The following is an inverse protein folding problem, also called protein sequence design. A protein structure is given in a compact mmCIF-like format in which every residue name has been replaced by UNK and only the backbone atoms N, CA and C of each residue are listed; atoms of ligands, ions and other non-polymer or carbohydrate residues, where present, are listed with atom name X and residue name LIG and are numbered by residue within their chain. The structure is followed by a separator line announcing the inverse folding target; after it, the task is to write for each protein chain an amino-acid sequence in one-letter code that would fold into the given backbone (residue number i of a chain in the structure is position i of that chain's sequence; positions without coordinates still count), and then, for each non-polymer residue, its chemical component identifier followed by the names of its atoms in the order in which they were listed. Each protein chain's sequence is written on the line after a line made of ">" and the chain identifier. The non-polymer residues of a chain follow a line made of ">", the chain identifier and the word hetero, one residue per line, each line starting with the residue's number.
data_IF_400801422402
#
_entry.id   IF_400801422402
#
_cell.length_a   1.000
_cell.length_b   1.000
_cell.length_c   1.000
_cell.angle_alpha   90.00
_cell.angle_beta   90.00
_cell.angle_gamma   90.00
#
_symmetry.space_group_name_H-M   'P 1'
#
loop_
_entity.id
_entity.type
_entity.pdbx_description
1 polymer ?
#
# COMPACT_ATOMS: atom_id res chain seq x y z
N UNK A 1 4.58 -9.05 -7.74
CA UNK A 1 4.20 -10.26 -6.61
C UNK A 1 4.10 -9.51 -5.35
N UNK A 2 5.05 -9.67 -4.59
CA UNK A 2 5.69 -9.17 -3.16
C UNK A 2 4.47 -7.74 -2.72
N UNK A 3 4.69 -6.78 -3.68
CA UNK A 3 3.89 -5.28 -3.29
C UNK A 3 2.09 -5.45 -3.33
N UNK A 4 1.71 -6.31 -4.27
CA UNK A 4 0.48 -6.91 -4.62
C UNK A 4 0.17 -7.26 -3.28
N UNK A 5 1.00 -8.05 -2.67
CA UNK A 5 0.26 -8.49 -1.00
C UNK A 5 1.07 -7.60 0.26
N UNK A 6 1.86 -6.81 0.22
CA UNK A 6 2.34 -6.05 0.86
C UNK A 6 1.41 -4.74 0.79
N UNK A 7 1.33 -3.72 -0.15
CA UNK A 7 0.80 -2.72 -0.54
C UNK A 7 -0.98 -2.75 -0.46
N UNK A 8 -1.44 -4.13 -1.28
CA UNK A 8 -2.74 -3.83 -1.92
C UNK A 8 -3.65 -5.21 -0.42
N UNK A 9 -2.78 -6.22 0.25
CA UNK A 9 -3.38 -6.42 1.31
C UNK A 9 -2.78 -6.05 2.97
N UNK A 10 -1.72 -6.38 3.16
CA UNK A 10 -1.43 -6.02 4.30
C UNK A 10 -1.64 -4.72 5.08
N UNK A 11 -1.05 -4.07 3.58
CA UNK A 11 -1.49 -2.46 4.04
C UNK A 11 -2.60 -1.79 4.23
N UNK A 12 -3.47 -2.30 3.02
CA UNK A 12 -5.07 -1.87 2.65
C UNK A 12 -5.87 -2.41 4.15
N UNK A 13 -5.84 -3.42 4.77
CA UNK A 13 -6.53 -4.00 5.73
C UNK A 13 -6.21 -3.24 7.00
N UNK A 14 -4.75 -3.07 7.59
CA UNK A 14 -4.28 -2.19 8.42
C UNK A 14 -4.52 -0.94 8.74
N UNK A 15 -4.73 0.03 7.76
CA UNK A 15 -5.36 1.17 7.42
C UNK A 15 -6.44 1.72 7.53
N UNK A 16 -7.23 0.45 6.69
CA UNK A 16 -8.71 0.22 7.63
C UNK A 16 -9.24 0.17 8.83
N UNK A 17 -8.41 -1.08 9.29
CA UNK A 17 -8.59 -1.06 10.64
C UNK A 17 -8.35 0.15 11.92
N UNK A 18 -6.72 0.54 11.58
CA UNK A 18 -6.70 1.82 12.17
C UNK A 18 -7.63 3.44 12.15
N UNK A 19 -8.67 3.18 10.28
CA UNK A 19 -9.69 4.54 10.41
C UNK A 19 -10.53 4.02 11.31
N UNK A 20 -11.04 2.54 11.34
CA UNK A 20 -12.34 2.12 12.65
C UNK A 20 -11.79 2.31 14.02
N UNK A 21 -10.39 2.12 14.38
CA UNK A 21 -9.96 2.00 15.95
C UNK A 21 -9.64 2.98 16.46
N UNK A 22 -9.18 3.94 15.52
CA UNK A 22 -8.39 5.50 16.52
C UNK A 22 -9.68 6.52 16.67
N UNK A 23 -10.85 6.18 15.86
CA UNK A 23 -11.72 7.61 16.60
C UNK A 23 -12.71 6.90 17.83
N UNK A 24 -12.73 6.08 17.74
CA UNK A 24 -13.35 4.98 19.09
C UNK A 24 -12.27 5.18 20.24
N UNK A 25 -11.04 5.21 20.29
CA UNK A 25 -9.66 5.22 20.95
C UNK A 25 -9.91 6.34 21.95
N UNK A 26 -10.57 7.47 21.29
CA UNK A 26 -11.05 8.61 21.39
C UNK A 26 -12.31 9.40 21.90
N UNK A 27 -12.90 8.54 22.48
CA UNK A 27 -14.85 8.19 22.36
C UNK A 27 -15.10 9.17 21.35
N UNK A 28 -14.46 9.09 19.60
CA UNK A 28 -15.10 9.77 18.57
C UNK A 28 -16.24 8.28 17.92
N UNK A 29 -17.15 8.76 16.71
CA UNK A 29 -17.62 7.43 16.18
C UNK A 29 -17.24 7.63 14.79
N UNK A 30 -16.25 8.43 14.42
CA UNK A 30 -15.46 9.08 12.88
C UNK A 30 -14.24 9.69 13.07
N UNK A 31 -13.66 9.71 12.07
CA UNK A 31 -12.56 10.14 11.93
C UNK A 31 -12.68 11.63 11.47
N UNK A 32 -11.72 12.06 11.58
CA UNK A 32 -11.65 14.01 11.45
C UNK A 32 -12.44 14.59 9.87
N UNK A 33 -12.26 13.59 8.97
CA UNK A 33 -12.45 13.65 7.47
C UNK A 33 -13.08 12.38 6.67
N UNK A 34 -14.07 12.30 6.62
CA UNK A 34 -14.33 10.28 5.43
C UNK A 34 -13.84 11.02 4.32
N UNK A 35 -14.09 12.00 4.15
CA UNK A 35 -13.54 12.54 2.48
C UNK A 35 -12.14 12.58 2.31
N UNK A 36 -11.27 12.93 3.33
CA UNK A 36 -9.37 12.35 3.46
C UNK A 36 -9.27 10.75 3.49
N UNK A 37 -10.27 9.92 3.57
CA UNK A 37 -9.90 8.50 3.99
C UNK A 37 -10.72 7.71 2.57
N UNK A 38 -11.90 8.47 1.74
CA UNK A 38 -11.80 8.45 0.46
C UNK A 38 -10.71 8.92 -0.48
N UNK A 39 -10.10 10.24 -0.14
CA UNK A 39 -9.00 10.73 -1.07
C UNK A 39 -7.76 9.76 -0.96
N UNK A 40 -7.33 9.15 -0.06
CA UNK A 40 -5.97 8.18 0.37
C UNK A 40 -6.36 6.74 -0.04
N UNK A 41 -7.94 6.73 -0.15
CA UNK A 41 -8.38 5.23 -0.88
C UNK A 41 -7.79 5.13 -2.04
N UNK A 42 -8.31 6.21 -3.00
CA UNK A 42 -7.91 6.61 -4.34
C UNK A 42 -6.75 6.92 -5.05
N UNK A 43 -5.82 7.66 -3.84
CA UNK A 43 -4.54 7.72 -4.65
C UNK A 43 -3.61 6.33 -4.37
N UNK A 44 -4.00 5.88 -2.52
CA UNK A 44 -3.03 4.55 -2.66
C UNK A 44 -3.45 3.62 -3.80
N UNK A 45 -4.89 3.31 -4.23
CA UNK A 45 -5.13 1.97 -5.20
C UNK A 45 -4.69 2.57 -6.36
N UNK A 46 -4.25 3.46 -6.62
CA UNK A 46 -3.96 4.35 -7.88
C UNK A 46 -2.84 3.66 -7.79
N UNK A 47 -1.84 4.45 -6.78
CA UNK A 47 -0.46 3.96 -6.62
C UNK A 47 0.34 2.23 -6.29
N UNK A 48 -0.79 1.29 -6.30
CA UNK A 48 -0.75 0.41 -6.03
C UNK A 48 -0.80 -0.48 -7.55
N UNK A 49 -2.17 0.30 -8.27
CA UNK A 49 -2.31 -0.53 -9.37
C UNK A 49 -1.22 -0.53 -10.66
N UNK A 50 -0.43 0.95 -10.56
CA UNK A 50 0.84 1.09 -10.94
C UNK A 50 1.55 0.44 -11.09
N UNK A 51 2.08 0.47 -9.50
CA UNK A 51 3.28 -0.58 -9.33
C UNK A 51 3.28 -2.31 -9.91
N UNK A 52 1.72 -2.18 -9.21
CA UNK A 52 1.87 -4.04 -10.15
C UNK A 52 2.26 -4.47 -11.47
N UNK A 53 1.05 -2.79 -12.60
CA UNK A 53 1.45 -2.95 -13.85
C UNK A 53 3.10 -3.22 -13.86
N UNK A 54 3.74 -2.21 -13.61
CA UNK A 54 5.27 -1.95 -14.00
C UNK A 54 6.10 -3.14 -13.65
N UNK A 55 6.19 -3.52 -12.68
CA UNK A 55 6.09 -4.90 -12.08
C UNK A 55 6.09 -6.22 -12.77
N UNK A 56 4.67 -6.49 -13.00
CA UNK A 56 4.06 -7.44 -14.19
C UNK A 56 5.20 -7.17 -15.37
N UNK A 57 4.68 -5.97 -16.44
CA UNK A 57 5.60 -5.96 -17.66
C UNK A 57 7.45 -6.03 -17.27
N UNK A 58 7.92 -5.21 -16.34
CA UNK A 58 9.16 -5.30 -16.22
C UNK A 58 9.73 -6.80 -15.91
N UNK A 59 8.89 -7.59 -14.96
CA UNK A 59 9.22 -9.08 -14.92
C UNK A 59 9.16 -10.24 -16.36
N UNK A 60 7.61 -9.99 -17.11
CA UNK A 60 7.94 -10.93 -17.61
C UNK A 60 8.97 -10.47 -19.19
N UNK A 61 8.95 -9.14 -19.58
CA UNK A 61 9.89 -8.46 -20.36
C UNK A 61 11.30 -9.31 -20.61
N UNK A 62 11.78 -9.28 -18.85
CA UNK A 62 12.88 -9.79 -18.59
C UNK A 62 13.33 -10.81 -18.57
N UNK A 63 12.35 -11.93 -18.28
CA UNK A 63 12.15 -13.11 -18.62
C UNK A 63 12.38 -13.56 -20.01
N UNK A 64 11.65 -13.14 -20.97
CA UNK A 64 11.48 -13.32 -22.03
C UNK A 64 12.62 -13.28 -22.31
N UNK A 65 13.59 -11.82 -22.24
CA UNK A 65 14.64 -11.46 -22.87
C UNK A 65 16.03 -12.86 -22.44
N UNK A 66 16.15 -12.81 -21.40
CA UNK A 66 16.93 -13.75 -20.73
C UNK A 66 16.54 -15.01 -21.12
N UNK A 67 15.85 -15.38 -21.83
CA UNK A 67 15.83 -16.57 -22.66
C UNK A 67 15.40 -16.69 -23.91
N UNK A 68 15.64 -15.80 -24.43
CA UNK A 68 15.42 -15.52 -25.99
C UNK A 68 17.01 -15.91 -26.39
N UNK A 69 16.34 -16.80 -27.42
CA UNK A 69 17.58 -17.72 -28.48
C UNK A 69 17.65 -17.12 -29.65
N UNK A 70 18.64 -16.88 -30.28
CA UNK A 70 18.61 -17.17 -32.31
C UNK A 70 18.18 -18.22 -32.33
N UNK A 71 18.38 -18.97 -33.72
CA UNK A 71 18.15 -20.27 -34.49
C UNK A 71 19.09 -20.76 -34.50
N UNK A 72 20.25 -20.43 -34.15
CA UNK A 72 21.94 -20.59 -33.89
C UNK A 72 21.89 -21.37 -32.19
N UNK A 73 21.16 -20.90 -31.57
CA UNK A 73 21.14 -21.41 -29.80
C UNK A 73 22.42 -20.26 -29.50
N UNK A 74 22.56 -19.50 -29.97
CA UNK A 74 23.71 -17.92 -29.08
C UNK A 74 22.00 -16.96 -28.21
N UNK A 75 22.44 -16.40 -27.13
CA UNK A 75 21.76 -15.40 -26.21
C UNK A 75 21.17 -14.37 -27.58
N UNK A 76 19.84 -13.86 -27.87
CA UNK A 76 19.73 -12.92 -29.08
C UNK A 76 19.62 -11.16 -28.00
N UNK A 77 19.76 -11.54 -26.43
CA UNK A 77 19.77 -9.70 -25.58
C UNK A 77 21.06 -10.12 -24.56
N UNK A 78 22.19 -9.17 -24.61
CA UNK A 78 22.88 -9.15 -23.30
C UNK A 78 21.97 -8.95 -22.23
N UNK A 79 22.51 -8.98 -21.19
CA UNK A 79 22.36 -8.44 -19.97
C UNK A 79 21.93 -6.79 -19.35
N UNK A 80 22.92 -6.34 -19.93
CA UNK A 80 22.77 -4.87 -19.80
C UNK A 80 21.48 -4.30 -21.16
N UNK A 81 21.10 -5.23 -22.19
CA UNK A 81 19.61 -4.68 -22.76
C UNK A 81 18.22 -4.80 -21.64
N UNK A 82 18.77 -6.07 -21.55
CA UNK A 82 17.36 -6.33 -20.36
C UNK A 82 17.09 -5.26 -19.07
N UNK A 83 18.44 -4.99 -18.56
CA UNK A 83 18.71 -3.73 -17.50
C UNK A 83 18.15 -2.54 -17.98
N UNK A 84 18.93 -2.12 -19.27
CA UNK A 84 18.27 -0.78 -19.86
C UNK A 84 16.93 -0.46 -20.06
N UNK A 85 16.06 -1.96 -21.13
CA UNK A 85 14.55 -2.40 -21.46
C UNK A 85 13.61 -1.95 -20.09
N UNK A 86 14.29 -1.76 -18.79
CA UNK A 86 13.61 -1.90 -17.16
C UNK A 86 13.23 -0.62 -16.93
N UNK A 87 14.11 0.34 -17.00
CA UNK A 87 13.67 1.91 -16.23
C UNK A 87 12.91 1.99 -16.85
N UNK A 88 11.90 2.00 -17.69
CA UNK A 88 10.75 3.17 -17.96
C UNK A 88 9.72 2.35 -16.74
N UNK A 89 9.74 0.97 -16.46
CA UNK A 89 9.02 0.33 -15.19
C UNK A 89 9.10 0.79 -14.49
N UNK A 90 11.04 0.63 -13.84
CA UNK A 90 11.15 1.77 -12.55
C UNK A 90 11.00 3.16 -12.37
N UNK A 91 10.71 3.73 -13.10
CA UNK A 91 9.92 4.86 -13.33
C UNK A 91 8.72 5.45 -12.79
N UNK A 92 7.99 4.10 -13.61
CA UNK A 92 6.39 3.81 -13.21
C UNK A 92 6.52 3.56 -11.82
N UNK A 93 7.22 2.61 -11.52
CA UNK A 93 7.08 1.98 -10.07
C UNK A 93 7.48 3.17 -9.19
N UNK A 94 8.59 3.56 -9.14
CA UNK A 94 8.55 5.14 -8.33
C UNK A 94 7.50 6.31 -8.01
N UNK A 95 6.73 6.47 -9.12
CA UNK A 95 5.40 7.09 -9.55
C UNK A 95 4.79 6.96 -8.43
N UNK A 96 4.50 5.10 -8.62
CA UNK A 96 3.32 4.45 -8.39
C UNK A 96 3.95 4.63 -6.54
N UNK A 97 5.16 4.40 -6.02
CA UNK A 97 5.16 4.48 -4.72
C UNK A 97 5.27 5.72 -4.03
N UNK A 98 5.16 7.02 -4.68
CA UNK A 98 5.18 8.06 -4.31
C UNK A 98 3.41 8.49 -4.07
N UNK A 99 2.92 7.91 -5.24
CA UNK A 99 1.44 8.32 -4.49
C UNK A 99 1.00 7.54 -3.35
N UNK A 100 0.99 6.19 -3.29
CA UNK A 100 0.85 5.38 -2.08
C UNK A 100 1.83 6.12 -0.93
N UNK A 101 2.49 6.72 -0.80
CA UNK A 101 3.32 7.82 -0.01
C UNK A 101 2.52 8.65 0.39
N UNK A 102 2.36 9.56 -0.65
CA UNK A 102 1.56 10.67 -0.44
C UNK A 102 -0.27 10.55 0.29
N UNK A 103 -0.53 9.21 0.03
CA UNK A 103 -1.94 8.87 0.84
C UNK A 103 -1.59 8.26 2.11
N UNK A 104 -0.36 7.90 2.66
CA UNK A 104 0.35 7.90 4.24
C UNK A 104 0.34 9.25 4.79
N UNK A 105 0.58 10.19 4.08
CA UNK A 105 0.74 11.36 4.83
C UNK A 105 -0.70 12.14 5.17
N UNK A 106 -1.77 11.73 3.98
CA UNK A 106 -3.04 12.15 4.18
C UNK A 106 -3.50 11.66 5.12
N UNK A 107 -3.51 10.22 5.50
CA UNK A 107 -3.76 9.49 6.86
C UNK A 107 -2.92 9.91 7.79
N UNK A 108 -1.83 9.89 7.78
CA UNK A 108 -1.14 10.43 9.16
C UNK A 108 -1.91 12.24 9.26
N UNK A 109 -2.12 12.75 8.54
CA UNK A 109 -2.94 14.33 8.94
C UNK A 109 -3.93 14.10 9.75
N UNK A 110 -4.54 13.44 8.73
CA UNK A 110 -6.26 12.89 9.24
C UNK A 110 -6.25 12.48 10.47
N UNK A 111 -5.41 11.61 10.96
CA UNK A 111 -5.03 10.93 12.30
C UNK A 111 -4.79 11.93 13.74
N UNK A 112 -3.76 12.63 12.88
CA UNK A 112 -3.29 13.82 13.61
C UNK A 112 -4.63 14.66 14.68
N UNK A 113 -5.39 14.67 13.26
CA UNK A 113 -6.58 15.96 13.65
C UNK A 113 -7.59 15.13 14.35
N UNK A 114 -7.66 13.93 14.14
CA UNK A 114 -8.65 13.36 14.98
C UNK A 114 -8.43 13.02 16.27
N UNK A 115 -6.93 12.83 16.82
CA UNK A 115 -6.42 12.65 18.32
C UNK A 115 -5.86 14.05 18.96
N UNK A 116 -5.52 15.10 18.19
CA UNK A 116 -5.36 16.12 18.88
C UNK A 116 -5.94 17.11 19.51
N UNK A 117 -5.93 17.15 20.91
CA UNK A 117 -6.87 18.16 21.83
C UNK A 117 -7.78 16.96 22.36
N UNK A 118 -7.91 15.60 22.46
CA UNK A 118 -8.91 14.56 22.54
C UNK A 118 -7.94 13.63 23.80
N UNK A 119 -8.82 13.88 24.97
CA UNK A 119 -8.71 12.84 25.91
C UNK A 119 -8.53 11.38 25.29
N UNK A 120 -7.56 10.53 25.54
CA UNK A 120 -7.89 8.94 25.19
C UNK A 120 -9.44 8.45 26.09
N UNK A 121 -9.83 7.91 25.25
CA UNK A 121 -11.15 7.31 25.99
C UNK A 121 -11.21 6.34 27.38
N UNK A 122 -11.48 6.23 28.64
CA UNK A 122 -11.43 5.45 29.43
C UNK A 122 -12.16 4.32 29.51
N UNK A 123 -11.98 3.27 28.67
CA UNK A 123 -12.49 1.92 29.03
C UNK A 123 -13.22 1.64 30.33
N UNK A 124 -14.27 1.61 30.60
CA UNK A 124 -14.37 1.03 31.71
C UNK A 124 -13.91 -0.76 31.93
N UNK A 125 -13.36 -1.11 32.86
CA UNK A 125 -12.79 -2.65 33.20
C UNK A 125 -14.08 -3.15 33.41
N UNK A 126 -14.38 -3.99 32.32
CA UNK A 126 -15.63 -4.83 32.25
C UNK A 126 -15.06 -5.95 33.86
N UNK A 127 -15.93 -6.26 34.60
CA UNK A 127 -15.96 -7.47 35.75
C UNK A 127 -15.74 -8.52 35.09
N UNK A 128 -14.82 -9.60 35.47
CA UNK A 128 -14.78 -10.83 34.93
C UNK A 128 -16.32 -11.62 34.90
N UNK A 129 -16.55 -12.09 33.89
CA UNK A 129 -17.77 -12.70 33.56
C UNK A 129 -17.55 -13.43 34.32
N UNK A 130 -18.50 -14.05 35.59
CA UNK A 130 -18.67 -15.15 36.83
C UNK A 130 -17.81 -16.71 35.80
N UNK A 131 -17.24 -17.23 36.74
CA UNK A 131 -16.62 -18.78 36.49
C UNK A 131 -18.33 -19.04 36.00
N UNK A 132 -18.40 -20.26 34.67
CA UNK A 132 -19.76 -20.91 35.13
C UNK A 132 -19.34 -22.59 35.82
N UNK A 133 -19.68 -22.16 36.62
CA UNK A 133 -19.61 -23.50 37.74
C UNK A 133 -20.35 -25.17 37.12
#
# INVERSE_FOLDING_TARGET
>A
HVHSGALGWVAMVSIGAMYYLIPRMYGKTEMYSTKLITAHFWIATIGIVLYIASMWISGVMQGLMWRATNPDGTLTYSFVEAVKASYPFWAIRVLGGVLFLTGMLIMFYNMVKTIAGQKAYEAPVLAPAGAHA
#
